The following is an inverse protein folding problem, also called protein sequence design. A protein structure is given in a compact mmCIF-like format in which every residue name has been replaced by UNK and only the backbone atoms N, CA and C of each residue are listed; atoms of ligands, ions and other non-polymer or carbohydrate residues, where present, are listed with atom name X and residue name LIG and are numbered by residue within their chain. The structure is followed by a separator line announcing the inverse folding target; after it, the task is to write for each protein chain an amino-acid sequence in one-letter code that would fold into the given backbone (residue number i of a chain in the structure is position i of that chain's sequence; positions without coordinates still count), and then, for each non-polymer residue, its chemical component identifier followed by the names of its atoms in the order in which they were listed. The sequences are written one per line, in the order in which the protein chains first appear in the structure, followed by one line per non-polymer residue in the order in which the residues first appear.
data_IF_157704143475
#
_entry.id   IF_157704143475
#
_cell.length_a   1.000
_cell.length_b   1.000
_cell.length_c   1.000
_cell.angle_alpha   90.00
_cell.angle_beta   90.00
_cell.angle_gamma   90.00
#
_symmetry.space_group_name_H-M   'P 1'
#
loop_
_entity.id
_entity.type
_entity.pdbx_description
1 polymer ?
#
# COMPACT_ATOMS: atom_id res chain seq x y z
N UNK A 1 13.27 -24.74 8.59
CA UNK A 1 12.06 -25.35 9.24
C UNK A 1 12.77 -26.72 9.57
N UNK A 2 13.08 -27.77 10.70
CA UNK A 2 13.29 -28.96 10.94
C UNK A 2 12.79 -29.59 11.83
N UNK A 3 12.55 -30.64 11.13
CA UNK A 3 10.95 -31.59 11.60
C UNK A 3 11.46 -32.30 13.36
N UNK A 4 12.37 -32.13 14.02
CA UNK A 4 12.94 -33.14 14.72
C UNK A 4 13.14 -31.23 15.85
N UNK A 5 12.39 -30.41 16.13
CA UNK A 5 12.47 -29.41 16.78
C UNK A 5 11.62 -28.96 17.68
N UNK A 6 11.81 -28.44 18.32
CA UNK A 6 10.46 -28.22 19.41
C UNK A 6 9.59 -27.21 18.99
N UNK A 7 8.30 -27.04 18.81
CA UNK A 7 7.03 -25.65 18.02
C UNK A 7 7.67 -24.82 18.26
N UNK A 8 7.80 -24.46 19.44
CA UNK A 8 8.69 -23.24 19.45
C UNK A 8 9.69 -22.90 18.71
N UNK A 9 10.73 -23.59 18.34
CA UNK A 9 11.59 -23.42 17.68
C UNK A 9 11.49 -23.45 16.29
N UNK A 10 10.74 -24.27 15.92
CA UNK A 10 10.29 -24.40 14.33
C UNK A 10 9.24 -22.60 13.89
N UNK A 11 8.54 -22.57 14.81
CA UNK A 11 8.11 -21.36 15.08
C UNK A 11 8.71 -19.46 14.78
N UNK A 12 9.96 -20.07 15.64
CA UNK A 12 10.93 -19.34 15.25
C UNK A 12 11.91 -18.68 14.28
N UNK A 13 12.50 -20.03 13.65
CA UNK A 13 12.52 -20.69 12.46
C UNK A 13 11.55 -20.10 11.22
N UNK A 14 10.63 -20.37 11.56
CA UNK A 14 9.67 -20.10 10.62
C UNK A 14 9.36 -18.00 10.03
N UNK A 15 9.08 -18.18 11.36
CA UNK A 15 8.86 -16.56 11.56
C UNK A 15 10.26 -15.61 11.23
N UNK A 16 11.42 -16.18 11.20
CA UNK A 16 12.89 -15.31 11.24
C UNK A 16 12.92 -15.84 9.26
N UNK A 17 12.55 -16.24 8.93
CA UNK A 17 12.25 -17.12 7.48
C UNK A 17 11.29 -15.71 7.01
N UNK A 18 10.05 -15.61 7.46
CA UNK A 18 9.04 -14.84 6.68
C UNK A 18 10.11 -12.90 6.76
N UNK A 19 10.22 -12.63 8.13
CA UNK A 19 10.81 -11.85 8.07
C UNK A 19 11.86 -10.99 7.42
N UNK A 20 12.93 -12.63 7.49
CA UNK A 20 13.96 -12.49 6.53
C UNK A 20 13.97 -11.85 5.09
N UNK A 21 12.83 -12.69 4.44
CA UNK A 21 12.24 -12.20 3.12
C UNK A 21 11.88 -10.93 2.83
N UNK A 22 11.45 -9.98 4.07
CA UNK A 22 10.63 -8.81 4.01
C UNK A 22 11.95 -8.15 4.29
N UNK A 23 13.21 -8.46 5.09
CA UNK A 23 14.72 -7.58 5.18
C UNK A 23 14.97 -7.68 3.89
N UNK A 24 15.30 -8.91 2.99
CA UNK A 24 15.69 -8.79 1.65
C UNK A 24 14.68 -8.38 0.63
N UNK A 25 14.09 -8.16 0.56
CA UNK A 25 12.71 -7.18 -0.02
C UNK A 25 13.38 -6.16 0.12
N UNK A 26 13.52 -5.83 1.21
CA UNK A 26 13.95 -4.10 1.80
C UNK A 26 15.28 -3.92 1.25
N UNK A 27 16.34 -4.77 1.68
CA UNK A 27 17.79 -4.51 0.83
C UNK A 27 18.07 -4.30 -0.43
N UNK A 28 16.88 -4.75 -1.17
CA UNK A 28 16.68 -4.08 -3.00
C UNK A 28 16.64 -2.71 -3.26
N UNK A 29 16.54 -2.07 -2.09
CA UNK A 29 16.71 -0.53 -2.06
C UNK A 29 18.41 -0.06 -2.14
N UNK A 30 18.84 -0.93 -1.94
CA UNK A 30 20.32 -0.46 -1.97
C UNK A 30 20.96 -0.73 -3.92
N UNK A 31 20.03 -1.61 -4.40
CA UNK A 31 20.41 -2.34 -5.57
C UNK A 31 19.60 -1.25 -6.68
N UNK A 32 18.73 -0.86 -6.82
CA UNK A 32 17.55 -0.43 -7.41
C UNK A 32 17.92 1.38 -7.01
N UNK A 33 18.40 1.95 -7.96
CA UNK A 33 18.38 3.32 -7.93
C UNK A 33 17.36 4.21 -7.71
N UNK A 34 16.66 5.13 -6.87
CA UNK A 34 15.33 5.79 -7.15
C UNK A 34 15.20 6.82 -7.73
N UNK A 35 16.41 6.75 -9.16
CA UNK A 35 16.54 7.73 -9.83
C UNK A 35 15.61 7.76 -11.29
N UNK A 36 15.64 5.95 -11.60
CA UNK A 36 14.59 5.24 -12.60
C UNK A 36 13.03 5.26 -12.07
N UNK A 37 12.28 6.09 -12.44
CA UNK A 37 10.86 6.09 -12.48
C UNK A 37 10.30 4.69 -12.99
N UNK A 38 10.87 4.53 -14.17
CA UNK A 38 10.39 3.36 -14.93
C UNK A 38 10.60 1.89 -13.72
N UNK A 39 11.47 1.69 -13.32
CA UNK A 39 11.89 0.81 -12.02
C UNK A 39 11.37 0.40 -11.17
N UNK A 40 10.82 2.27 -10.23
CA UNK A 40 10.43 2.41 -9.34
C UNK A 40 8.65 1.69 -9.57
N UNK A 41 8.03 2.08 -10.85
CA UNK A 41 6.54 2.46 -10.90
C UNK A 41 6.34 0.48 -11.48
N UNK A 42 7.58 -0.46 -12.00
CA UNK A 42 7.06 -1.74 -12.17
C UNK A 42 7.52 -2.64 -11.10
N UNK A 43 8.31 -1.95 -10.23
CA UNK A 43 8.46 -2.60 -8.94
C UNK A 43 7.63 -2.71 -7.66
N UNK A 44 6.51 -1.49 -8.03
CA UNK A 44 5.42 -1.34 -7.17
C UNK A 44 3.98 -2.00 -7.90
N UNK A 45 4.28 -1.52 -9.21
CA UNK A 45 3.51 -2.63 -10.08
C UNK A 45 3.27 -4.01 -9.73
N UNK A 46 4.64 -4.92 -9.74
CA UNK A 46 4.60 -6.32 -9.31
C UNK A 46 4.48 -6.55 -7.93
N UNK A 47 4.58 -5.89 -6.95
CA UNK A 47 4.31 -6.18 -5.62
C UNK A 47 2.80 -6.08 -5.67
N UNK A 48 2.53 -4.92 -6.11
CA UNK A 48 0.68 -5.11 -6.14
C UNK A 48 -0.13 -6.21 -6.69
N UNK A 49 0.57 -6.62 -7.48
CA UNK A 49 0.44 -8.17 -8.36
C UNK A 49 0.67 -9.46 -7.21
N UNK A 50 1.30 -9.37 -6.38
CA UNK A 50 1.60 -10.15 -5.40
C UNK A 50 1.14 -10.24 -4.27
N UNK A 51 0.89 -9.34 -3.64
CA UNK A 51 -0.33 -8.66 -2.54
C UNK A 51 -1.47 -8.96 -2.95
N UNK A 52 -1.87 -8.71 -4.38
CA UNK A 52 -3.50 -9.25 -4.84
C UNK A 52 -3.67 -10.68 -4.33
N UNK A 53 -2.73 -11.71 -4.92
CA UNK A 53 -2.97 -12.69 -5.12
C UNK A 53 -2.41 -13.57 -3.82
N UNK A 54 -1.62 -13.42 -3.31
CA UNK A 54 -1.35 -13.57 -1.66
C UNK A 54 -3.03 -13.14 -0.10
N UNK A 55 -3.47 -12.00 -0.89
CA UNK A 55 -4.82 -11.98 -0.15
C UNK A 55 -5.64 -12.97 0.00
N UNK A 56 -5.50 -13.45 -1.58
CA UNK A 56 -6.88 -14.76 -1.76
C UNK A 56 -5.83 -15.61 -1.39
N UNK A 57 -5.03 -16.38 -1.99
CA UNK A 57 -4.47 -17.57 -1.97
C UNK A 57 -3.77 -17.75 -0.39
N UNK A 58 -3.09 -17.10 0.21
CA UNK A 58 -2.18 -17.27 1.46
C UNK A 58 -2.95 -16.90 2.63
N UNK A 59 -4.41 -15.85 2.39
CA UNK A 59 -4.84 -15.48 3.99
C UNK A 59 -6.29 -15.65 3.70
N UNK A 60 -7.14 -15.48 2.71
CA UNK A 60 -8.33 -15.52 2.59
C UNK A 60 -8.89 -17.16 2.24
N UNK A 61 -8.11 -17.68 1.36
CA UNK A 61 -8.95 -19.06 1.23
C UNK A 61 -8.45 -20.45 2.60
N UNK A 62 -7.25 -20.19 3.09
CA UNK A 62 -7.02 -20.91 4.37
C UNK A 62 -7.79 -20.20 5.72
N UNK A 63 -8.56 -18.82 5.37
CA UNK A 63 -9.60 -18.56 6.62
C UNK A 63 -11.03 -19.06 6.16
N UNK A 64 -10.87 -18.87 5.17
CA UNK A 64 -12.29 -19.79 4.64
C UNK A 64 -12.29 -21.58 5.04
N UNK A 65 -11.33 -22.10 4.44
CA UNK A 65 -11.26 -23.60 4.69
C UNK A 65 -11.41 -23.88 6.75
N UNK A 66 -10.83 -22.69 7.18
CA UNK A 66 -10.55 -22.92 9.02
C UNK A 66 -12.26 -22.70 9.16
N UNK A 67 -12.72 -21.54 8.52
CA UNK A 67 -13.96 -21.43 9.39
C UNK A 67 -15.32 -22.47 8.67
N UNK A 68 -14.87 -23.45 7.49
CA UNK A 68 -15.89 -24.40 6.92
C UNK A 68 -15.75 -25.44 8.18
N UNK A 69 -14.51 -25.73 8.49
CA UNK A 69 -13.78 -26.51 9.37
C UNK A 69 -14.41 -26.58 10.54
N UNK A 70 -14.53 -25.41 11.07
CA UNK A 70 -14.37 -25.13 12.32
C UNK A 70 -16.30 -26.19 13.33
N UNK A 71 -16.90 -25.91 12.15
CA UNK A 71 -18.40 -26.63 11.96
C UNK A 71 -19.40 -25.44 12.75
N UNK A 72 -18.80 -24.70 13.56
CA UNK A 72 -19.82 -23.94 14.08
C UNK A 72 -20.98 -22.91 13.34
N UNK A 73 -20.18 -22.79 12.04
CA UNK A 73 -21.15 -21.66 11.43
C UNK A 73 -22.38 -22.13 10.48
N UNK A 74 -22.07 -23.54 10.27
CA UNK A 74 -22.68 -24.45 9.15
C UNK A 74 -22.81 -23.30 8.00
N UNK A 75 -23.95 -23.45 6.72
CA UNK A 75 -24.17 -22.22 5.87
C UNK A 75 -23.40 -21.20 6.40
N UNK A 76 -22.85 -20.47 7.23
CA UNK A 76 -22.43 -19.20 7.31
C UNK A 76 -21.27 -19.05 7.59
N UNK A 77 -20.47 -19.77 7.38
CA UNK A 77 -19.13 -20.06 7.22
C UNK A 77 -18.42 -18.74 6.56
N UNK A 78 -18.99 -18.22 5.27
CA UNK A 78 -18.25 -16.79 5.13
C UNK A 78 -18.71 -15.72 5.80
N UNK A 79 -19.37 -15.62 7.27
CA UNK A 79 -19.28 -14.97 7.68
C UNK A 79 -18.45 -14.15 8.62
N UNK A 80 -17.58 -15.21 9.56
CA UNK A 80 -16.01 -14.72 10.15
C UNK A 80 -15.31 -13.82 9.22
N UNK A 81 -15.32 -14.37 7.83
CA UNK A 81 -14.10 -13.93 6.86
C UNK A 81 -14.60 -12.67 6.33
N UNK A 82 -15.84 -12.61 5.87
CA UNK A 82 -16.35 -11.03 5.65
C UNK A 82 -16.27 -10.09 6.70
N UNK A 83 -16.26 -10.56 7.74
CA UNK A 83 -16.90 -9.47 9.07
C UNK A 83 -14.91 -8.67 9.16
N UNK A 84 -14.05 -10.41 9.04
CA UNK A 84 -12.48 -10.28 9.13
C UNK A 84 -12.13 -8.73 8.31
N UNK A 85 -12.66 -9.54 6.59
CA UNK A 85 -12.07 -8.38 5.70
C UNK A 85 -12.45 -7.40 5.61
N UNK A 86 -13.99 -7.12 6.07
CA UNK A 86 -14.55 -5.68 6.48
C UNK A 86 -13.85 -4.62 7.13
N UNK A 87 -13.54 -5.63 8.51
CA UNK A 87 -12.83 -4.69 9.71
C UNK A 87 -11.42 -4.32 9.18
N UNK A 88 -10.47 -5.30 8.79
CA UNK A 88 -9.66 -4.85 7.88
C UNK A 88 -9.34 -3.90 6.98
N UNK A 89 -10.31 -3.72 6.13
CA UNK A 89 -10.09 -2.68 4.85
C UNK A 89 -11.04 -1.40 5.88
N UNK A 90 -11.90 -1.51 7.04
CA UNK A 90 -12.20 -0.11 7.20
C UNK A 90 -10.81 0.38 8.37
N UNK A 91 -10.52 -0.72 9.04
CA UNK A 91 -9.35 -0.55 9.86
C UNK A 91 -8.30 0.75 9.03
N UNK A 92 -7.73 0.37 7.86
CA UNK A 92 -6.66 0.96 7.26
C UNK A 92 -7.26 1.61 6.62
N UNK A 93 -9.04 2.15 6.10
CA UNK A 93 -9.64 3.72 6.16
C UNK A 93 -9.98 4.43 7.47
N UNK A 94 -9.84 4.19 8.90
CA UNK A 94 -9.84 4.56 9.67
C UNK A 94 -8.37 5.30 10.21
N UNK A 95 -7.70 4.43 9.90
CA UNK A 95 -5.87 5.12 10.05
C UNK A 95 -6.04 6.00 9.06
N UNK A 96 -6.10 6.28 7.92
CA UNK A 96 -6.19 7.39 6.93
C UNK A 96 -6.57 8.41 7.50
N UNK A 97 -7.97 8.36 7.56
CA UNK A 97 -8.55 9.53 8.41
C UNK A 97 -8.43 9.93 9.58
N UNK A 98 -7.79 9.48 10.51
CA UNK A 98 -7.00 9.86 12.33
C UNK A 98 -5.73 10.33 11.75
N UNK A 99 -5.09 9.84 10.74
CA UNK A 99 -3.38 10.61 10.51
C UNK A 99 -3.42 12.04 10.37
N UNK A 100 -4.51 12.99 9.72
CA UNK A 100 -4.16 14.35 9.62
C UNK A 100 -5.07 14.71 11.01
N UNK A 101 -6.05 14.06 12.05
CA UNK A 101 -6.17 14.45 13.36
C UNK A 101 -5.07 14.69 14.23
N UNK A 102 -4.41 13.72 14.18
CA UNK A 102 -2.92 13.52 14.79
C UNK A 102 -1.95 15.07 14.82
N UNK A 103 -1.97 15.60 13.62
CA UNK A 103 -1.42 16.34 13.28
C UNK A 103 -0.25 15.68 12.10
N UNK A 104 -0.36 14.84 11.53
CA UNK A 104 0.59 13.98 10.97
C UNK A 104 0.81 14.67 9.57
N UNK A 105 0.41 15.65 9.20
CA UNK A 105 0.51 16.72 7.67
C UNK A 105 2.40 16.56 7.67
N UNK A 106 3.02 17.24 8.37
CA UNK A 106 4.26 17.97 8.59
C UNK A 106 5.54 17.14 8.32
N UNK A 107 6.24 16.55 7.58
CA UNK A 107 7.65 16.03 7.47
C UNK A 107 8.36 16.44 8.60
N UNK A 108 8.37 15.82 9.72
CA UNK A 108 9.74 16.22 10.40
C UNK A 108 11.11 16.61 10.08
N UNK A 109 11.11 16.45 9.17
CA UNK A 109 12.32 16.80 8.54
C UNK A 109 12.38 18.42 7.71
N UNK A 110 10.63 19.13 7.37
CA UNK A 110 10.58 20.12 7.18
C UNK A 110 10.67 21.06 8.04
N UNK A 111 9.66 20.48 9.74
CA UNK A 111 9.61 21.06 10.70
C UNK A 111 10.82 21.61 11.68
N UNK A 112 12.17 20.30 11.22
CA UNK A 112 13.63 20.78 11.74
C UNK A 112 14.44 22.07 10.75
N UNK A 113 13.89 22.12 9.68
CA UNK A 113 14.43 23.33 8.25
C UNK A 113 13.89 24.60 8.47
N UNK A 114 12.56 24.89 9.52
CA UNK A 114 12.25 25.97 9.88
C UNK A 114 13.00 26.72 10.52
N UNK A 115 13.70 28.31 10.33
CA UNK A 115 14.04 28.57 11.59
C UNK A 115 13.53 29.11 12.35
N UNK A 116 13.99 29.19 13.92
CA UNK A 116 13.11 29.03 14.81
C UNK A 116 12.13 30.17 15.17
N UNK A 117 12.26 31.56 14.71
CA UNK A 117 11.81 32.82 14.66
C UNK A 117 10.99 33.24 13.84
N UNK A 118 9.80 32.12 13.06
CA UNK A 118 8.64 32.91 12.32
C UNK A 118 7.28 32.55 13.15
N UNK A 119 7.30 33.64 13.87
CA UNK A 119 5.90 33.93 14.73
C UNK A 119 4.16 33.17 13.78
N UNK A 120 4.05 32.46 15.03
CA UNK A 120 2.78 31.62 14.58
C UNK A 120 1.49 33.02 13.70
N UNK A 121 1.60 32.89 12.42
CA UNK A 121 0.02 34.11 12.03
C UNK A 121 -0.79 33.50 12.31
N UNK A 122 -1.48 34.07 12.92
CA UNK A 122 -3.11 34.47 13.52
C UNK A 122 -3.62 34.29 12.52
N UNK A 123 -4.25 32.70 12.56
CA UNK A 123 -5.79 32.60 11.32
C UNK A 123 -6.56 33.60 11.83
N UNK A 124 -6.72 34.90 10.87
CA UNK A 124 -7.92 35.68 11.11
C UNK A 124 -8.79 34.74 10.35
N UNK A 125 -10.06 33.69 11.06
CA UNK A 125 -11.29 34.32 10.11
C UNK A 125 -12.17 35.43 9.94
N UNK A 126 -12.17 35.95 8.56
CA UNK A 126 -12.95 36.62 7.93
C UNK A 126 -14.47 36.04 7.37
N UNK A 127 -15.10 35.90 7.85
CA UNK A 127 -16.92 35.82 7.55
C UNK A 127 -17.23 36.55 6.21
N UNK A 128 -17.94 36.19 5.50
CA UNK A 128 -17.97 36.85 4.03
C UNK A 128 -19.18 37.89 4.46
N UNK A 129 -19.01 39.04 3.43
CA UNK A 129 -20.13 39.90 3.49
C UNK A 129 -19.33 41.43 2.28
N UNK A 130 -20.59 41.31 1.47
CA UNK A 130 -20.22 42.62 1.01
C UNK A 130 -19.81 43.11 -0.64
N UNK A 131 -20.67 42.88 -1.92
CA UNK A 131 -20.14 43.34 -2.70
C UNK A 131 -19.99 45.29 -2.52
N UNK A 132 -19.43 45.85 -3.99
CA UNK A 132 -20.25 47.08 -4.33
C UNK A 132 -19.69 47.02 -5.70
N UNK A 133 -20.97 47.76 -6.27
CA UNK A 133 -21.78 47.88 -7.68
C UNK A 133 -20.46 48.92 -8.50
N UNK A 134 -20.76 48.56 -9.74
CA UNK A 134 -20.79 49.46 -10.80
C UNK A 134 -19.74 50.44 -11.48
N UNK A 135 -19.30 50.82 -12.58
CA UNK A 135 -18.73 51.97 -13.14
C UNK A 135 -17.49 51.40 -13.91
N UNK A 136 -17.04 51.20 -15.20
CA UNK A 136 -17.01 51.71 -16.19
C UNK A 136 -17.03 51.10 -17.43
N UNK A 137 -17.89 50.86 -18.60
CA UNK A 137 -18.02 50.91 -19.76
C UNK A 137 -16.71 51.77 -20.64
N UNK A 138 -16.52 51.05 -21.11
CA UNK A 138 -15.24 51.31 -22.20
C UNK A 138 -15.24 50.73 -23.85
N UNK A 139 -16.43 50.94 -24.80
CA UNK A 139 -16.66 50.92 -25.83
C UNK A 139 -15.92 50.67 -26.41
N UNK A 140 -15.15 49.43 -27.87
CA UNK A 140 -14.52 50.02 -28.97
C UNK A 140 -14.84 49.47 -30.03
N UNK A 141 -16.15 50.19 -30.77
CA UNK A 141 -16.46 49.38 -32.30
C UNK A 141 -15.48 49.55 -33.64
N UNK A 142 -15.88 48.74 -34.31
CA UNK A 142 -14.89 48.33 -35.50
C UNK A 142 -15.89 47.58 -36.10
N UNK A 143 -17.12 47.63 -36.82
CA UNK A 143 -17.31 46.96 -38.22
C UNK A 143 -16.36 45.84 -38.82
N UNK A 144 -17.12 45.04 -39.52
CA UNK A 144 -17.93 44.35 -40.44
C UNK A 144 -17.87 42.97 -41.20
N UNK A 145 -18.75 42.13 -41.17
CA UNK A 145 -18.69 40.79 -42.53
C UNK A 145 -19.79 40.02 -42.56
N UNK A 146 -20.64 39.68 -42.82
CA UNK A 146 -21.74 38.86 -42.57
C UNK A 146 -21.75 37.71 -43.48
N UNK A 147 -23.17 36.64 -42.92
CA UNK A 147 -23.83 35.85 -43.89
C UNK A 147 -22.75 34.36 -43.60
N UNK A 148 -23.77 33.07 -42.81
CA UNK A 148 -24.64 32.59 -42.91
C UNK A 148 -24.81 31.31 -43.00
N UNK A 149 -25.57 30.79 -42.17
CA UNK A 149 -26.71 29.71 -42.31
C UNK A 149 -25.92 27.82 -42.20
N UNK A 150 -25.37 27.28 -41.65
CA UNK A 150 -26.25 26.17 -41.57
C UNK A 150 -25.94 24.71 -40.04
N UNK A 151 -27.29 24.52 -40.02
CA UNK A 151 -27.19 23.13 -39.01
C UNK A 151 -27.07 21.93 -39.56
N UNK A 152 -26.08 21.38 -39.07
CA UNK A 152 -26.13 19.56 -39.43
C UNK A 152 -25.06 19.13 -38.11
N UNK A 153 -25.89 17.89 -37.52
CA UNK A 153 -25.60 17.22 -36.49
C UNK A 153 -24.06 16.21 -36.85
N UNK A 154 -23.10 16.03 -35.45
CA UNK A 154 -22.10 14.70 -36.09
C UNK A 154 -21.22 14.63 -35.31
N UNK A 155 -22.09 13.92 -33.98
CA UNK A 155 -20.50 13.41 -32.98
C UNK A 155 -20.02 12.53 -34.29
N UNK A 156 -18.33 12.88 -33.98
CA UNK A 156 -16.99 11.12 -34.06
C UNK A 156 -15.95 12.07 -33.32
N UNK A 157 -15.45 11.36 -32.10
CA UNK A 157 -14.38 11.60 -31.86
C UNK A 157 -12.85 11.21 -33.03
N UNK A 158 -12.33 12.49 -33.68
CA UNK A 158 -11.23 11.96 -33.88
C UNK A 158 -9.97 12.37 -33.27
N UNK A 159 -9.18 11.49 -32.66
CA UNK A 159 -7.86 11.04 -32.30
C UNK A 159 -6.43 12.19 -33.60
N UNK A 160 -6.33 13.56 -32.47
CA UNK A 160 -4.98 13.89 -33.05
C UNK A 160 -3.64 13.94 -33.09
N UNK A 161 -2.82 13.11 -34.06
CA UNK A 161 -1.27 12.66 -33.85
C UNK A 161 -1.08 14.05 -34.58
N UNK A 162 -0.28 15.06 -33.83
CA UNK A 162 0.51 16.26 -34.25
C UNK A 162 2.40 16.13 -33.87
N UNK A 163 3.11 16.26 -35.37
CA UNK A 163 4.48 16.03 -34.74
C UNK A 163 5.02 17.72 -35.44
N UNK A 164 5.78 18.41 -34.98
CA UNK A 164 7.10 19.52 -35.01
C UNK A 164 6.58 20.59 -36.45
N UNK A 165 6.98 21.93 -35.77
CA UNK A 165 8.27 22.41 -35.47
C UNK A 165 8.27 23.80 -35.68
N UNK A 166 9.25 24.26 -34.14
CA UNK A 166 10.10 25.65 -34.19
C UNK A 166 8.95 27.07 -34.01
N UNK A 167 9.65 27.72 -33.37
CA UNK A 167 10.36 28.27 -32.28
C UNK A 167 10.04 29.97 -31.77
N UNK A 168 10.87 29.79 -30.58
CA UNK A 168 10.65 31.10 -29.57
C UNK A 168 9.87 32.34 -29.15
N UNK A 169 9.29 32.62 -28.73
CA UNK A 169 9.54 33.69 -27.81
C UNK A 169 9.79 33.42 -26.14
N UNK A 170 10.67 34.11 -25.38
CA UNK A 170 10.45 34.53 -23.39
C UNK A 170 9.34 35.57 -23.48
N UNK A 171 9.05 34.78 -22.07
CA UNK A 171 8.28 35.78 -21.36
C UNK A 171 8.48 35.20 -19.63
N UNK A 172 9.46 36.27 -18.82
CA UNK A 172 9.50 35.39 -17.83
C UNK A 172 8.05 35.47 -16.87
N UNK A 173 7.64 35.00 -16.18
CA UNK A 173 6.51 34.85 -15.33
C UNK A 173 6.53 33.75 -14.22
N UNK A 174 7.23 35.15 -13.18
CA UNK A 174 7.86 34.36 -12.00
C UNK A 174 6.60 34.96 -10.68
N UNK A 175 6.43 33.62 -9.78
CA UNK A 175 5.80 33.94 -8.80
C UNK A 175 4.42 33.06 -8.34
N UNK A 176 4.37 31.40 -8.55
CA UNK A 176 3.57 30.91 -7.93
C UNK A 176 3.65 29.34 -7.70
N UNK A 177 5.06 29.15 -7.21
CA UNK A 177 5.73 27.74 -7.42
C UNK A 177 6.58 27.49 -5.70
N UNK A 178 5.87 27.70 -4.53
CA UNK A 178 6.09 27.29 -3.61
C UNK A 178 5.04 26.45 -2.79
N UNK A 179 3.83 26.85 -2.93
CA UNK A 179 2.49 25.98 -2.34
C UNK A 179 2.23 24.58 -3.00
N UNK A 180 2.11 25.09 -4.10
CA UNK A 180 2.04 23.12 -5.28
C UNK A 180 2.82 22.13 -5.02
N UNK A 181 3.97 22.40 -4.48
CA UNK A 181 5.33 21.77 -4.33
C UNK A 181 4.88 21.19 -2.70
N UNK A 182 4.98 22.00 -1.74
CA UNK A 182 4.74 21.68 -0.53
C UNK A 182 3.43 20.68 -0.20
N UNK A 183 2.41 21.26 -0.55
CA UNK A 183 1.44 20.37 -0.88
C UNK A 183 1.80 18.87 -1.03
N UNK A 184 2.15 19.01 -2.00
CA UNK A 184 2.62 17.34 -2.89
C UNK A 184 3.36 16.45 -2.09
N UNK A 185 4.54 17.50 -1.11
CA UNK A 185 5.01 16.09 -0.51
C UNK A 185 4.31 16.13 1.02
N UNK A 186 3.47 16.82 1.76
CA UNK A 186 3.03 16.49 2.51
C UNK A 186 1.40 15.53 2.85
N UNK A 187 1.64 15.25 1.38
CA UNK A 187 0.11 14.49 1.07
C UNK A 187 1.44 12.77 0.50
N UNK A 188 2.36 13.08 0.23
CA UNK A 188 3.61 12.27 -0.10
C UNK A 188 3.85 11.24 1.37
N UNK A 189 4.21 12.05 2.49
CA UNK A 189 4.53 11.67 3.47
C UNK A 189 3.21 10.85 4.37
N UNK A 190 1.96 11.70 4.15
CA UNK A 190 1.04 10.65 4.89
C UNK A 190 1.21 9.57 4.24
N UNK A 191 0.63 9.13 2.95
CA UNK A 191 1.07 8.12 2.47
C UNK A 191 1.96 7.13 2.90
N UNK A 192 3.39 7.34 2.78
CA UNK A 192 4.35 6.36 3.47
C UNK A 192 4.26 6.03 4.84
N UNK A 193 3.39 6.90 5.82
CA UNK A 193 3.17 6.14 7.08
C UNK A 193 2.27 5.64 7.37
N UNK A 194 0.72 5.92 6.54
CA UNK A 194 0.14 4.98 5.85
C UNK A 194 0.71 3.45 5.91
N UNK A 195 1.46 3.83 4.98
CA UNK A 195 1.74 2.46 3.68
C UNK A 195 2.57 1.34 5.19
N UNK A 196 3.20 2.01 6.12
CA UNK A 196 4.30 1.53 6.84
C UNK A 196 3.16 1.02 8.08
N UNK A 197 2.44 1.95 8.37
CA UNK A 197 1.68 1.36 9.60
C UNK A 197 0.41 -0.18 8.86
N UNK A 198 -0.09 0.06 7.97
CA UNK A 198 -0.77 -0.75 7.49
C UNK A 198 0.02 -1.99 7.51
N UNK A 199 0.92 -1.78 6.72
CA UNK A 199 1.88 -3.20 6.73
C UNK A 199 2.21 -3.82 7.71
N UNK A 200 3.02 -2.85 8.68
CA UNK A 200 3.18 -3.51 10.12
C UNK A 200 1.96 -4.27 10.77
N UNK A 201 0.72 -3.90 10.51
CA UNK A 201 -0.32 -4.52 11.11
C UNK A 201 -0.82 -5.51 10.86
N UNK A 202 -0.67 -5.39 9.08
CA UNK A 202 -1.03 -6.97 8.64
C UNK A 202 0.00 -8.38 9.31
N UNK A 203 1.29 -7.88 9.05
CA UNK A 203 2.17 -8.88 9.20
C UNK A 203 1.93 -9.60 10.94
N UNK A 204 0.92 -8.79 11.50
CA UNK A 204 0.76 -9.58 13.11
C UNK A 204 -0.18 -10.48 12.70
N UNK A 205 -1.23 -10.84 11.85
CA UNK A 205 -1.87 -12.31 11.85
C UNK A 205 -0.99 -12.86 10.96
N UNK A 206 0.02 -12.48 10.05
CA UNK A 206 0.63 -13.64 9.15
C UNK A 206 1.76 -14.28 10.38
N UNK A 207 2.22 -13.39 11.50
CA UNK A 207 3.02 -13.98 12.50
C UNK A 207 2.30 -15.14 13.45
N UNK A 208 1.08 -14.55 13.83
CA UNK A 208 0.27 -15.08 14.19
C UNK A 208 -0.43 -16.89 13.88
N UNK A 209 -0.13 -17.06 12.19
CA UNK A 209 -0.51 -18.24 11.78
C UNK A 209 0.36 -19.21 11.31
N UNK A 210 1.51 -17.94 10.92
CA UNK A 210 2.84 -19.26 11.05
C UNK A 210 3.21 -19.57 12.46
N UNK A 211 2.94 -18.94 13.76
CA UNK A 211 3.09 -19.74 15.07
C UNK A 211 1.90 -20.89 14.85
N UNK A 212 0.97 -20.08 15.05
CA UNK A 212 -0.70 -21.18 15.35
C UNK A 212 0.02 -22.51 14.54
N UNK A 213 0.18 -22.23 13.36
CA UNK A 213 0.45 -23.63 12.42
C UNK A 213 1.35 -24.41 13.13
N UNK A 214 2.85 -24.22 13.21
CA UNK A 214 3.86 -24.82 14.46
C UNK A 214 3.58 -25.07 15.15
N UNK A 215 2.73 -24.19 16.34
CA UNK A 215 1.68 -24.71 17.67
C UNK A 215 0.77 -25.92 17.81
N UNK A 216 0.59 -25.91 16.80
CA UNK A 216 -0.68 -26.97 16.32
C UNK A 216 -0.07 -28.61 16.04
N UNK A 217 1.02 -28.44 15.38
CA UNK A 217 1.29 -29.14 14.26
C UNK A 217 1.25 -30.68 15.13
N UNK A 218 0.67 -31.68 14.80
CA UNK A 218 0.31 -32.89 15.26
C UNK A 218 -0.88 -33.10 16.39
N UNK A 219 -1.56 -32.21 16.59
CA UNK A 219 -2.54 -32.39 17.49
C UNK A 219 -3.79 -32.47 16.82
N UNK A 220 -3.80 -32.29 14.99
CA UNK A 220 -5.05 -32.75 14.51
C UNK A 220 -4.35 -33.14 13.25
N UNK A 221 -5.59 -34.14 12.38
CA UNK A 221 -4.78 -35.03 11.00
C UNK A 221 -4.70 -33.61 10.17
N UNK A 222 -5.24 -31.91 9.91
CA UNK A 222 -5.35 -30.95 8.86
C UNK A 222 -3.64 -30.11 9.56
N UNK A 223 -3.79 -30.08 11.21
CA UNK A 223 -2.63 -29.47 11.55
C UNK A 223 -1.68 -30.47 11.11
N UNK A 224 -0.35 -30.38 10.20
CA UNK A 224 0.84 -31.15 9.86
C UNK A 224 1.99 -30.27 9.85
N UNK A 225 2.97 -30.93 10.46
CA UNK A 225 4.33 -29.89 9.76
C UNK A 225 4.27 -29.21 8.87
N UNK A 226 4.07 -30.43 7.89
CA UNK A 226 4.15 -29.77 6.70
C UNK A 226 2.93 -28.84 5.71
N UNK A 227 1.32 -28.90 6.70
CA UNK A 227 1.01 -27.18 6.46
C UNK A 227 1.66 -25.98 6.82
N UNK A 228 2.05 -26.67 8.25
CA UNK A 228 2.80 -24.92 8.77
C UNK A 228 4.02 -24.22 8.16
N UNK A 229 4.97 -25.55 7.19
CA UNK A 229 6.05 -24.87 7.04
C UNK A 229 5.54 -24.35 5.52
N UNK A 230 4.70 -25.20 4.55
CA UNK A 230 4.13 -24.61 3.31
C UNK A 230 3.53 -23.52 3.64
N UNK A 231 2.49 -23.47 4.36
CA UNK A 231 2.22 -21.62 5.02
C UNK A 231 3.27 -20.58 5.25
N UNK A 232 4.37 -20.82 6.18
CA UNK A 232 5.34 -20.08 6.53
C UNK A 232 6.44 -19.65 5.24
N UNK A 233 6.24 -20.40 3.76
CA UNK A 233 6.53 -20.25 2.65
C UNK A 233 5.84 -19.47 2.12
N UNK A 234 4.38 -19.52 2.14
CA UNK A 234 3.87 -18.75 1.20
C UNK A 234 3.08 -17.28 1.90
N UNK A 235 3.43 -17.42 2.77
CA UNK A 235 3.78 -15.76 3.61
C UNK A 235 5.62 -15.29 3.27
N UNK A 236 6.42 -16.28 3.35
CA UNK A 236 7.38 -15.33 3.58
C UNK A 236 7.84 -14.57 1.71
N UNK A 237 6.74 -15.42 0.77
CA UNK A 237 7.23 -15.28 -0.30
C UNK A 237 6.76 -13.91 -1.17
N UNK A 238 5.59 -13.46 -0.64
CA UNK A 238 4.97 -12.26 -0.56
C UNK A 238 5.55 -11.23 0.18
N UNK A 239 5.99 -11.50 1.44
CA UNK A 239 6.93 -10.67 2.16
C UNK A 239 8.13 -9.86 1.73
N UNK A 240 8.42 -10.76 0.48
CA UNK A 240 9.99 -9.57 -0.26
C UNK A 240 9.20 -9.37 -1.01
N UNK A 241 7.90 -8.72 -1.62
CA UNK A 241 7.27 -7.46 -2.57
C UNK A 241 7.17 -6.64 -1.33
N UNK A 242 6.88 -6.84 0.04
CA UNK A 242 6.52 -5.93 1.01
C UNK A 242 6.91 -5.22 1.78
N UNK A 243 8.07 -5.77 1.65
CA UNK A 243 9.72 -4.65 2.17
C UNK A 243 10.58 -3.97 1.18
N UNK A 244 10.29 -4.62 -0.16
CA UNK A 244 10.26 -3.49 -1.01
C UNK A 244 9.29 -2.55 -1.08
N UNK A 245 8.25 -2.42 -1.10
CA UNK A 245 7.03 -1.79 -1.20
C UNK A 245 7.29 -0.53 0.02
N UNK A 246 7.67 -0.54 1.00
CA UNK A 246 8.12 0.40 2.25
C UNK A 246 9.33 1.23 1.65
N UNK A 247 10.44 0.42 1.45
CA UNK A 247 11.79 0.47 1.67
C UNK A 247 11.81 2.10 0.21
N UNK A 248 11.02 1.72 -0.79
CA UNK A 248 11.31 2.18 -2.06
C UNK A 248 10.44 3.60 -2.20
N UNK A 249 9.40 4.23 -1.66
CA UNK A 249 8.80 5.01 -1.30
C UNK A 249 9.42 6.36 -0.63
N UNK A 250 9.44 5.33 0.19
CA UNK A 250 10.35 6.08 1.64
C UNK A 250 11.83 7.12 0.97
N UNK A 251 12.80 6.20 0.46
CA UNK A 251 13.91 6.67 -0.22
C UNK A 251 13.27 7.19 -1.57
N UNK A 252 12.57 7.40 -2.21
CA UNK A 252 11.74 8.12 -3.43
C UNK A 252 11.79 9.39 -2.59
N UNK A 253 11.11 9.43 -1.43
CA UNK A 253 11.20 10.95 -0.38
C UNK A 253 11.82 11.50 0.10
N UNK A 254 13.42 11.10 -0.62
CA UNK A 254 14.34 11.61 -0.19
C UNK A 254 15.08 11.25 1.38
N UNK A 255 14.58 10.09 1.70
CA UNK A 255 15.23 9.72 3.39
C UNK A 255 16.25 8.61 2.31
N UNK A 256 17.45 8.81 3.28
CA UNK A 256 18.90 7.86 3.25
C UNK A 256 18.16 6.84 2.94
N UNK A 257 19.34 6.01 2.15
CA UNK A 257 19.21 4.16 1.52
C UNK A 257 18.86 3.58 2.77
N UNK A 258 19.61 3.57 3.84
CA UNK A 258 19.85 2.62 5.22
C UNK A 258 19.01 3.03 6.36
N UNK A 259 18.53 4.55 6.02
CA UNK A 259 17.05 4.57 6.80
C UNK A 259 15.99 3.77 6.17
N UNK A 260 15.64 4.13 4.67
CA UNK A 260 14.87 3.23 3.91
C UNK A 260 14.78 1.86 4.17
N UNK A 261 15.74 1.11 4.34
CA UNK A 261 16.26 -0.52 4.56
C UNK A 261 15.62 -0.66 6.19
N UNK A 262 15.94 0.01 6.86
CA UNK A 262 15.52 -0.15 8.76
C UNK A 262 14.55 0.22 8.41
N UNK A 263 13.53 1.03 7.89
CA UNK A 263 12.15 1.11 8.03
C UNK A 263 11.24 -0.49 7.60
N UNK A 264 11.72 -0.76 6.44
CA UNK A 264 11.56 -1.62 5.68
C UNK A 264 11.24 -2.99 6.03
N UNK A 265 12.72 -3.15 7.23
CA UNK A 265 12.52 -4.42 7.53
C UNK A 265 11.78 -4.55 8.97
N UNK A 266 11.60 -2.94 9.41
CA UNK A 266 11.23 -2.96 11.02
C UNK A 266 9.90 -3.08 10.64
N UNK A 267 9.56 -2.80 9.71
CA UNK A 267 7.61 -3.48 9.62
C UNK A 267 7.37 -4.89 9.53
N UNK A 268 8.19 -5.52 8.95
CA UNK A 268 8.04 -6.82 9.19
C UNK A 268 8.94 -8.20 10.69
N UNK A 269 9.28 -6.62 11.75
CA UNK A 269 10.06 -7.18 12.53
C UNK A 269 8.67 -8.07 13.41
N UNK A 270 7.52 -7.30 13.39
CA UNK A 270 6.53 -7.94 14.36
C UNK A 270 6.05 -9.65 14.42
N UNK A 271 6.60 -9.80 12.85
CA UNK A 271 6.26 -11.55 12.36
C UNK A 271 6.65 -12.75 13.63
N UNK A 272 7.97 -12.30 14.20
CA UNK A 272 8.99 -13.00 15.31
C UNK A 272 8.19 -13.38 16.39
N UNK A 273 7.79 -11.48 17.09
CA UNK A 273 7.10 -11.80 18.07
C UNK A 273 5.63 -12.19 17.99
N UNK A 274 4.50 -11.62 17.32
CA UNK A 274 3.20 -12.63 16.93
C UNK A 274 3.52 -13.68 17.09
N UNK A 275 4.27 -14.32 16.12
CA UNK A 275 4.13 -15.90 15.77
C UNK A 275 4.78 -16.86 16.80
N UNK A 276 5.50 -15.96 18.20
CA UNK A 276 5.60 -16.52 19.38
C UNK A 276 5.10 -16.88 20.23
N UNK A 277 4.22 -15.24 20.53
CA UNK A 277 3.06 -15.96 20.94
C UNK A 277 1.67 -16.54 20.76
N UNK A 278 1.20 -16.33 19.14
CA UNK A 278 0.51 -17.38 18.12
C UNK A 278 0.89 -19.47 18.88
N UNK A 279 2.05 -19.66 18.47
CA UNK A 279 2.68 -20.63 19.20
C UNK A 279 2.40 -21.27 20.54
N UNK A 280 2.95 -20.22 21.99
CA UNK A 280 2.09 -20.57 23.01
C UNK A 280 0.78 -20.27 23.32
N UNK A 281 0.05 -19.75 22.63
CA UNK A 281 -0.90 -19.34 22.81
C UNK A 281 -2.72 -20.01 21.78
N UNK A 282 -1.69 -21.39 21.20
CA UNK A 282 -2.44 -21.63 19.91
C UNK A 282 -3.98 -21.84 20.54
N UNK A 283 -4.38 -22.64 21.28
CA UNK A 283 -5.67 -22.77 22.41
C UNK A 283 -6.51 -20.94 21.84
N UNK A 284 -5.93 -20.28 22.37
CA UNK A 284 -6.64 -19.31 22.78
C UNK A 284 -6.61 -18.00 20.94
N UNK A 285 -6.09 -18.35 20.37
CA UNK A 285 -5.59 -17.80 19.09
C UNK A 285 -6.24 -18.35 17.78
N UNK A 286 -6.12 -19.96 17.77
CA UNK A 286 -7.22 -20.98 17.13
C UNK A 286 -8.11 -20.30 16.54
N UNK A 287 -8.81 -19.95 17.21
CA UNK A 287 -10.75 -19.84 16.79
C UNK A 287 -10.57 -18.43 16.53
N UNK A 288 -9.79 -17.52 16.58
CA UNK A 288 -9.37 -16.11 16.02
C UNK A 288 -9.25 -16.09 15.08
N UNK A 289 -7.80 -17.03 13.90
CA UNK A 289 -7.19 -17.12 13.31
C UNK A 289 -8.02 -16.35 11.66
N UNK A 290 -9.37 -17.25 11.88
CA UNK A 290 -10.17 -17.16 10.28
C UNK A 290 -10.59 -15.47 10.25
N UNK A 291 -10.92 -14.60 11.37
CA UNK A 291 -10.94 -13.30 11.35
C UNK A 291 -9.95 -12.64 11.24
N UNK A 292 -8.85 -13.09 12.01
CA UNK A 292 -7.37 -12.28 11.72
C UNK A 292 -6.43 -12.44 10.35
N UNK A 293 -6.68 -13.95 10.02
CA UNK A 293 -6.17 -13.88 8.34
C UNK A 293 -7.10 -13.11 7.30
N UNK A 294 -8.65 -13.10 7.53
CA UNK A 294 -9.83 -12.42 6.80
C UNK A 294 -9.03 -10.61 6.92
N UNK A 295 -8.66 -10.15 8.63
CA UNK A 295 -8.35 -9.46 8.36
C UNK A 295 -7.03 -8.39 7.73
N UNK A 296 -6.19 -9.40 7.59
CA UNK A 296 -4.97 -9.07 6.62
C UNK A 296 -5.65 -9.10 5.60
N UNK A 297 -5.83 -9.99 4.92
CA UNK A 297 -6.24 -9.61 3.67
C UNK A 297 -6.83 -8.62 3.27
N UNK A 298 -7.78 -8.16 3.76
CA UNK A 298 -8.58 -6.86 3.35
C UNK A 298 -7.99 -5.60 4.46
N UNK A 299 -7.11 -5.72 4.65
CA UNK A 299 -6.31 -4.66 5.34
C UNK A 299 -5.26 -4.52 3.56
N UNK A 300 -4.85 -5.29 3.44
CA UNK A 300 -3.85 -5.74 2.37
C UNK A 300 -4.45 -5.33 0.95
N UNK A 301 -5.58 -5.86 0.70
CA UNK A 301 -6.19 -5.07 -0.39
C UNK A 301 -6.83 -3.87 -0.37
N UNK A 302 -6.97 -3.35 0.42
CA UNK A 302 -7.22 -1.73 1.00
C UNK A 302 -6.10 -0.68 0.58
N UNK A 303 -5.16 -1.50 0.85
CA UNK A 303 -3.51 -0.56 0.69
C UNK A 303 -3.34 -1.09 -0.68
N UNK A 304 -3.25 -1.55 -1.53
CA UNK A 304 -3.07 -2.29 -2.82
C UNK A 304 -3.79 -0.97 -3.75
N UNK A 305 -5.11 -0.98 -3.34
CA UNK A 305 -5.83 -0.65 -4.22
C UNK A 305 -5.74 1.17 -3.95
N UNK A 306 -5.59 1.50 -2.81
CA UNK A 306 -5.76 2.81 -2.67
C UNK A 306 -4.31 3.60 -2.66
N UNK A 307 -3.28 2.72 -2.19
CA UNK A 307 -2.13 3.65 -2.10
C UNK A 307 -1.06 2.98 -3.51
N UNK A 308 -0.94 1.34 -3.37
CA UNK A 308 0.52 1.09 -4.35
C UNK A 308 -0.41 0.61 -5.80
N UNK A 309 -0.81 0.45 -6.25
CA UNK A 309 -1.59 0.90 -7.19
C UNK A 309 -1.51 2.28 -8.32
N UNK A 310 -2.46 3.29 -7.53
CA UNK A 310 -2.12 4.40 -7.63
C UNK A 310 -0.76 5.20 -7.84
N UNK A 311 -0.22 4.55 -6.51
CA UNK A 311 1.77 5.94 -6.73
C UNK A 311 2.22 4.79 -7.98
N UNK A 312 2.42 3.69 -8.05
CA UNK A 312 2.94 2.92 -9.62
C UNK A 312 1.99 3.22 -10.93
N UNK A 313 1.26 3.78 -10.59
CA UNK A 313 0.43 4.75 -12.04
C UNK A 313 0.96 6.67 -12.29
N UNK A 314 1.99 6.96 -10.96
CA UNK A 314 2.39 8.05 -10.77
C UNK A 314 3.03 8.94 -12.12
N UNK A 315 3.52 8.10 -12.54
CA UNK A 315 5.15 8.44 -13.41
C UNK A 315 4.86 8.26 -14.51
N UNK A 316 3.38 8.25 -15.37
CA UNK A 316 3.07 8.10 -16.19
C UNK A 316 3.68 6.72 -17.45
N UNK A 317 3.90 5.80 -16.31
CA UNK A 317 4.12 4.39 -16.66
C UNK A 317 3.24 3.07 -16.75
N UNK A 318 1.80 3.73 -16.48
CA UNK A 318 0.67 2.80 -15.83
C UNK A 318 0.81 1.50 -16.61
N UNK A 319 0.75 1.41 -17.67
CA UNK A 319 0.94 0.20 -18.43
C UNK A 319 1.60 -0.76 -18.03
N UNK A 320 3.01 -0.24 -18.09
CA UNK A 320 4.40 -1.21 -17.31
C UNK A 320 3.99 -1.69 -15.76
N UNK A 321 3.45 -0.98 -15.25
CA UNK A 321 2.76 -0.95 -13.80
C UNK A 321 1.50 -2.12 -13.71
N UNK A 322 0.38 -1.98 -14.75
CA UNK A 322 -0.35 -3.30 -14.84
C UNK A 322 -0.21 -4.66 -15.61
N UNK A 323 1.24 -4.73 -16.39
CA UNK A 323 1.82 -5.88 -16.91
C UNK A 323 2.74 -6.44 -15.70
N UNK A 324 2.97 -5.46 -15.31
CA UNK A 324 3.88 -6.12 -14.15
C UNK A 324 3.24 -6.49 -13.10
N UNK A 325 2.27 -6.09 -12.54
CA UNK A 325 1.08 -6.57 -11.62
C UNK A 325 0.60 -7.53 -12.28
N UNK A 326 0.26 -8.13 -12.99
CA UNK A 326 -0.35 -9.33 -13.85
C UNK A 326 0.65 -10.27 -13.41
N UNK A 327 2.16 -9.98 -13.69
CA UNK A 327 2.79 -10.66 -14.11
C UNK A 327 3.50 -11.51 -12.15
N UNK A 328 3.72 -10.40 -11.58
CA UNK A 328 3.29 -10.83 -9.69
C UNK A 328 2.41 -11.40 -9.30
N UNK A 329 1.03 -11.22 -10.15
CA UNK A 329 -0.06 -11.96 -9.27
C UNK A 329 0.02 -13.52 -9.92
N UNK A 330 0.43 -13.41 -11.35
CA UNK A 330 0.87 -14.96 -11.72
C UNK A 330 1.81 -15.57 -10.68
N UNK A 331 3.19 -15.02 -10.70
CA UNK A 331 4.10 -15.64 -9.96
C UNK A 331 3.21 -15.85 -8.49
N UNK A 332 2.59 -14.99 -7.91
CA UNK A 332 2.70 -15.71 -6.49
C UNK A 332 1.69 -16.70 -6.64
N UNK A 333 0.57 -16.53 -7.48
CA UNK A 333 -0.27 -17.92 -7.64
C UNK A 333 0.36 -19.05 -8.17
N UNK A 334 1.32 -19.11 -8.83
CA UNK A 334 2.30 -20.11 -9.17
C UNK A 334 2.80 -21.01 -8.29
N UNK A 335 3.45 -20.18 -7.36
CA UNK A 335 4.00 -20.34 -5.90
C UNK A 335 3.19 -20.71 -5.02
N UNK A 336 1.83 -19.97 -4.95
CA UNK A 336 0.98 -20.85 -3.52
C UNK A 336 0.34 -22.22 -4.13
N UNK A 337 -0.17 -22.18 -5.49
CA UNK A 337 -0.50 -23.40 -5.74
C UNK A 337 0.63 -24.78 -6.47
N UNK A 338 1.79 -24.07 -6.06
CA UNK A 338 2.40 -24.93 -6.85
C UNK A 338 3.40 -25.17 -5.58
N UNK A 339 3.70 -25.01 -4.43
CA UNK A 339 4.41 -24.90 -3.19
C UNK A 339 3.30 -25.62 -2.04
N UNK A 340 2.10 -25.09 -2.18
CA UNK A 340 1.06 -25.40 -1.72
C UNK A 340 1.10 -26.67 -1.31
#
# INVERSE_FOLDING_TARGET
MLADRSPVVQTLLGTLFTWGLTAAGAALVFIFPSTHKQILDGSLGFAAGVMLAASYWSLLAPAIEMAEESGKYGAFSFLPVAIGFVLGAAFVYFADLMLPLLGVEKDPHLALTLPPDAKPAKAKVEDPVASPTAEEMSIRIGRAGAHSDKIENGDVYQRRKATQSSQVAEEKDVGSRPQEVICQSASSWRRIVLLILAITIHNIPEGLAVGVGFGAAGKSSSATFESARNLAIGIGIQNFPEGLAVSLPLRASGVSTWRAFWYGQLSGMVEPVAGLLGAVAVVLVEPLLPYALAFAAGAMVFVVVDDIIPEAQVSGNGKLASWTSILGFIVMMSLDVGLG
#
